data_IF_983624586202
#
_entry.id   IF_983624586202
#
_cell.length_a   1.000
_cell.length_b   1.000
_cell.length_c   1.000
_cell.angle_alpha   90.00
_cell.angle_beta   90.00
_cell.angle_gamma   90.00
#
_symmetry.space_group_name_H-M   'P 1'
#
loop_
_entity.id
_entity.type
_entity.pdbx_description
1 polymer ?
#
# COMPACT_ATOMS: atom_id res chain seq x y z
N UNK A 1 -52.03 4.23 -7.00
CA UNK A 1 -50.92 4.65 -7.58
C UNK A 1 -49.97 3.95 -7.42
N UNK A 2 -49.26 3.75 -8.78
CA UNK A 2 -48.41 2.48 -9.17
C UNK A 2 -46.72 3.28 -8.96
N UNK A 3 -46.23 3.02 -7.94
CA UNK A 3 -45.11 2.87 -7.84
C UNK A 3 -43.58 2.70 -8.33
N UNK A 4 -43.74 2.44 -9.80
CA UNK A 4 -42.60 2.30 -10.52
C UNK A 4 -41.68 1.80 -10.01
N UNK A 5 -41.22 0.33 -9.57
CA UNK A 5 -40.34 -0.05 -9.30
C UNK A 5 -39.70 -0.03 -10.31
N UNK A 6 -38.27 1.04 -10.66
CA UNK A 6 -37.17 1.05 -11.37
C UNK A 6 -36.44 -0.39 -11.04
N UNK A 7 -36.56 -1.58 -11.71
CA UNK A 7 -35.50 -2.26 -11.72
C UNK A 7 -34.32 -1.69 -12.19
N UNK A 8 -33.11 -1.90 -11.47
CA UNK A 8 -32.05 -1.12 -11.77
C UNK A 8 -31.75 -2.49 -12.69
N UNK A 9 -30.97 -2.24 -13.81
CA UNK A 9 -30.37 -3.48 -14.82
C UNK A 9 -29.31 -4.18 -13.92
N UNK A 10 -30.37 -5.30 -14.10
CA UNK A 10 -28.88 -6.82 -13.69
C UNK A 10 -27.96 -6.48 -14.42
N UNK A 11 -26.65 -5.54 -14.21
CA UNK A 11 -26.08 -5.56 -14.77
C UNK A 11 -24.99 -6.83 -14.71
N UNK A 12 -24.25 -7.53 -16.43
CA UNK A 12 -23.83 -8.81 -15.84
C UNK A 12 -22.20 -8.67 -15.05
N UNK A 13 -21.79 -9.67 -14.43
CA UNK A 13 -20.97 -9.76 -13.89
C UNK A 13 -19.15 -9.15 -14.30
N UNK A 14 -19.39 -9.57 -15.61
CA UNK A 14 -18.61 -8.72 -16.39
C UNK A 14 -18.55 -7.03 -16.30
N UNK A 15 -19.41 -6.67 -16.55
CA UNK A 15 -20.33 -5.20 -16.84
C UNK A 15 -19.59 -4.24 -15.24
N UNK A 16 -19.88 -5.21 -14.49
CA UNK A 16 -19.33 -4.96 -13.13
C UNK A 16 -17.68 -5.11 -12.76
N UNK A 17 -17.19 -5.83 -12.89
CA UNK A 17 -15.99 -5.66 -12.59
C UNK A 17 -15.38 -4.75 -13.45
N UNK A 18 -15.58 -4.32 -15.35
CA UNK A 18 -15.52 -3.43 -15.51
C UNK A 18 -15.51 -2.07 -14.96
N UNK A 19 -16.82 -1.75 -14.15
CA UNK A 19 -17.15 -0.82 -13.39
C UNK A 19 -16.53 -0.75 -12.06
N UNK A 20 -15.51 -1.83 -11.47
CA UNK A 20 -14.75 -2.08 -10.35
C UNK A 20 -13.41 -1.67 -10.94
N UNK A 21 -13.03 -1.86 -11.89
CA UNK A 21 -11.42 -1.85 -12.20
C UNK A 21 -11.92 0.45 -12.64
N UNK A 22 -12.87 0.70 -12.97
CA UNK A 22 -13.49 2.30 -13.66
C UNK A 22 -12.79 2.82 -12.31
N UNK A 23 -13.13 1.95 -11.26
CA UNK A 23 -13.40 3.21 -9.92
C UNK A 23 -11.87 3.79 -9.68
N UNK A 24 -10.73 2.35 -9.86
CA UNK A 24 -9.48 2.82 -9.95
C UNK A 24 -8.77 4.26 -10.94
N UNK A 25 -9.64 4.34 -12.15
CA UNK A 25 -9.30 5.02 -13.47
C UNK A 25 -9.97 6.54 -12.94
N UNK A 26 -10.99 6.42 -11.45
CA UNK A 26 -11.49 7.29 -11.52
C UNK A 26 -11.03 7.73 -10.28
N UNK A 27 -10.17 6.73 -9.30
CA UNK A 27 -9.04 7.45 -8.45
C UNK A 27 -8.01 8.38 -9.01
N UNK A 28 -7.75 7.68 -10.43
CA UNK A 28 -6.35 8.43 -10.84
C UNK A 28 -6.69 9.82 -10.87
N UNK A 29 -7.97 9.69 -12.11
CA UNK A 29 -8.58 11.28 -12.44
C UNK A 29 -8.98 12.45 -11.00
N UNK A 30 -9.18 11.87 -9.80
CA UNK A 30 -8.94 12.84 -8.66
C UNK A 30 -8.09 13.05 -8.32
N UNK A 31 -6.90 12.23 -8.33
CA UNK A 31 -5.65 12.52 -7.67
C UNK A 31 -4.84 13.15 -8.68
N UNK A 32 -4.52 13.04 -10.56
CA UNK A 32 -4.40 13.92 -10.69
C UNK A 32 -5.11 15.68 -11.42
N UNK A 33 -6.14 15.66 -11.08
CA UNK A 33 -7.21 16.98 -11.00
C UNK A 33 -6.69 17.38 -9.92
N UNK A 34 -6.22 16.94 -8.87
CA UNK A 34 -6.29 17.69 -6.97
C UNK A 34 -5.10 17.80 -6.41
N UNK A 35 -3.84 19.29 -7.05
CA UNK A 35 -2.83 19.50 -6.53
C UNK A 35 -2.71 18.92 -5.41
N UNK A 36 -3.48 19.20 -4.58
CA UNK A 36 -4.21 18.96 -3.06
C UNK A 36 -3.66 17.39 -2.92
N UNK A 37 -4.16 16.62 -3.70
CA UNK A 37 -3.97 14.86 -3.64
C UNK A 37 -3.21 14.75 -3.99
N UNK A 38 -2.16 15.14 -4.97
CA UNK A 38 -1.04 15.23 -5.48
C UNK A 38 0.12 15.30 -4.49
N UNK A 39 -0.24 16.17 -3.97
CA UNK A 39 0.86 16.69 -2.79
C UNK A 39 1.21 15.90 -1.34
N UNK A 40 -0.29 15.36 -1.54
CA UNK A 40 -0.22 14.25 -0.14
C UNK A 40 0.47 13.14 -0.48
N UNK A 41 0.28 12.39 -1.92
CA UNK A 41 0.92 11.44 -2.26
C UNK A 41 2.21 11.41 -2.75
N UNK A 42 2.95 12.76 -2.90
CA UNK A 42 4.29 12.61 -2.96
C UNK A 42 5.38 13.04 -1.73
N UNK A 43 4.56 13.88 -0.88
CA UNK A 43 5.06 13.82 -0.08
C UNK A 43 6.02 12.38 1.12
N UNK A 44 4.98 11.28 1.30
CA UNK A 44 5.50 10.54 2.02
C UNK A 44 7.40 10.13 1.38
N UNK A 45 6.96 9.94 -0.21
CA UNK A 45 8.44 9.52 -0.49
C UNK A 45 9.54 10.42 -0.33
N UNK A 46 9.12 12.07 -0.77
CA UNK A 46 10.29 13.09 -0.62
C UNK A 46 10.59 12.87 1.01
N UNK A 47 9.64 12.35 1.92
CA UNK A 47 9.94 12.59 3.60
C UNK A 47 11.07 11.51 4.07
N UNK A 48 10.62 10.27 3.01
CA UNK A 48 11.43 8.89 2.96
C UNK A 48 13.06 8.73 2.85
N UNK A 49 12.91 9.91 1.36
CA UNK A 49 13.78 9.82 0.51
C UNK A 49 15.38 10.58 1.11
N UNK A 50 14.36 12.09 1.65
CA UNK A 50 15.58 12.80 2.22
C UNK A 50 15.74 12.36 3.48
N UNK A 51 14.82 11.58 4.22
CA UNK A 51 15.55 11.01 5.43
C UNK A 51 16.95 10.32 5.07
N UNK A 52 16.87 9.43 4.19
CA UNK A 52 17.49 8.15 3.78
C UNK A 52 19.07 8.60 3.45
N UNK A 53 18.68 9.75 2.40
CA UNK A 53 19.76 10.65 1.22
C UNK A 53 20.82 11.45 2.65
N UNK A 54 20.20 12.18 3.90
CA UNK A 54 20.67 12.46 4.75
C UNK A 54 21.29 11.64 5.66
N UNK A 55 20.78 10.20 6.17
CA UNK A 55 21.33 9.52 6.38
C UNK A 55 22.99 9.28 6.27
N UNK A 56 22.68 8.65 4.74
CA UNK A 56 23.80 7.96 4.13
C UNK A 56 24.90 9.26 3.92
N UNK A 57 24.38 10.52 3.40
CA UNK A 57 25.15 11.98 3.25
C UNK A 57 26.09 11.93 5.24
N UNK A 58 25.19 12.19 5.68
CA UNK A 58 26.14 11.97 7.08
C UNK A 58 27.12 10.73 7.21
N UNK A 59 26.61 9.56 7.06
CA UNK A 59 27.24 8.73 7.17
C UNK A 59 28.68 8.81 6.57
N UNK A 60 28.50 8.99 4.92
CA UNK A 60 29.75 9.00 4.11
C UNK A 60 30.39 9.96 4.76
N UNK A 61 29.96 11.26 5.32
CA UNK A 61 30.71 12.17 5.41
C UNK A 61 32.06 12.08 6.92
N UNK A 62 31.26 11.37 7.77
CA UNK A 62 32.11 10.75 9.13
C UNK A 62 32.56 9.40 8.80
N UNK A 63 32.94 8.84 7.70
CA UNK A 63 32.92 7.35 7.65
C UNK A 63 34.50 7.03 8.32
N UNK A 64 35.30 8.16 7.73
CA UNK A 64 37.10 8.02 7.99
C UNK A 64 37.19 7.91 9.57
N UNK A 65 36.12 9.22 9.84
CA UNK A 65 36.44 9.15 11.46
C UNK A 65 35.93 8.04 12.26
N UNK A 66 34.52 7.42 11.63
CA UNK A 66 34.12 6.04 12.11
C UNK A 66 35.20 4.69 12.04
N UNK A 67 35.34 5.03 11.41
CA UNK A 67 37.04 3.75 10.44
C UNK A 67 37.63 4.15 11.60
N UNK A 68 38.16 5.53 11.58
CA UNK A 68 39.52 4.98 13.16
C UNK A 68 39.05 5.09 13.83
N UNK A 69 37.82 5.44 14.36
CA UNK A 69 37.50 4.89 16.10
C UNK A 69 36.74 3.53 16.13
N UNK A 70 36.99 2.69 14.64
CA UNK A 70 36.54 1.31 15.16
C UNK A 70 37.67 0.29 14.97
N UNK A 71 39.23 1.35 14.55
CA UNK A 71 40.34 0.40 14.57
C UNK A 71 41.23 1.03 15.42
N UNK A 72 41.08 1.19 16.83
CA UNK A 72 42.37 2.30 17.01
C UNK A 72 43.25 0.69 17.47
N UNK A 73 43.43 0.04 17.70
CA UNK A 73 44.25 -1.19 17.52
C UNK A 73 45.24 -0.99 16.48
N UNK A 74 44.73 -0.12 15.32
CA UNK A 74 45.48 -0.07 14.07
C UNK A 74 46.44 1.02 14.18
N UNK A 75 46.39 2.12 15.36
CA UNK A 75 46.80 3.24 14.89
C UNK A 75 48.53 3.67 15.39
N UNK A 76 49.32 2.06 15.19
CA UNK A 76 50.66 2.51 15.38
C UNK A 76 50.88 1.27 14.14
N UNK A 77 50.35 0.95 13.42
CA UNK A 77 50.57 0.59 12.26
C UNK A 77 50.92 1.20 10.90
N UNK A 78 52.40 0.89 10.21
CA UNK A 78 53.05 1.49 9.15
C UNK A 78 52.04 1.95 8.18
N UNK A 79 52.45 2.83 7.10
CA UNK A 79 51.42 2.61 5.56
C UNK A 79 52.38 1.78 4.93
N UNK A 80 51.47 1.14 4.45
CA UNK A 80 50.12 1.44 3.87
C UNK A 80 49.01 0.73 4.34
N UNK A 81 49.42 -0.40 5.54
CA UNK A 81 48.36 -1.26 5.88
C UNK A 81 47.58 -0.86 6.64
N UNK A 82 47.64 0.47 7.89
CA UNK A 82 46.67 1.39 8.43
C UNK A 82 45.89 1.94 7.02
N UNK A 83 46.28 2.35 6.29
CA UNK A 83 44.90 3.04 5.36
C UNK A 83 44.26 2.44 4.43
N UNK A 84 44.77 0.95 4.34
CA UNK A 84 44.18 -0.05 3.54
C UNK A 84 43.01 -0.87 4.44
N UNK A 85 43.40 -0.72 5.69
CA UNK A 85 42.41 -1.57 7.03
C UNK A 85 41.24 -0.45 7.29
N UNK A 86 41.29 1.20 7.20
CA UNK A 86 40.88 2.09 7.63
C UNK A 86 39.51 2.10 6.01
N UNK A 87 40.09 2.00 5.17
CA UNK A 87 39.23 2.14 3.77
C UNK A 87 38.33 0.95 3.83
N UNK A 88 39.03 -0.51 4.17
CA UNK A 88 38.37 -1.56 4.20
C UNK A 88 36.94 -1.27 5.29
N UNK A 89 37.46 -1.00 6.57
CA UNK A 89 36.65 -0.84 7.40
C UNK A 89 35.29 0.07 7.20
N UNK A 90 35.66 1.54 6.63
CA UNK A 90 34.91 2.28 6.22
C UNK A 90 33.54 1.72 5.02
N UNK A 91 34.14 1.28 3.93
CA UNK A 91 33.59 0.18 2.91
C UNK A 91 32.77 -1.13 3.73
N UNK A 92 33.03 -1.15 5.09
CA UNK A 92 32.42 -2.57 6.29
C UNK A 92 31.12 -1.67 6.02
N UNK A 93 31.31 -0.67 6.82
CA UNK A 93 30.39 0.17 7.82
C UNK A 93 29.56 0.28 6.32
N UNK A 94 29.89 1.50 5.38
CA UNK A 94 29.17 1.41 4.41
C UNK A 94 28.20 0.15 4.11
N UNK A 95 28.33 -0.93 3.83
CA UNK A 95 27.61 -1.67 3.29
C UNK A 95 26.58 -2.21 4.47
N UNK A 96 27.21 -2.42 5.49
CA UNK A 96 26.20 -2.96 7.01
C UNK A 96 25.26 -1.76 6.85
N UNK A 97 25.87 -0.19 6.70
CA UNK A 97 24.19 0.78 6.84
C UNK A 97 23.26 0.63 5.52
N UNK A 98 24.02 0.18 4.99
CA UNK A 98 22.95 0.09 3.04
C UNK A 98 22.51 -1.13 3.33
N UNK A 99 22.66 -2.48 4.05
CA UNK A 99 21.64 -3.52 4.41
C UNK A 99 20.82 -2.97 5.22
N UNK A 100 21.40 -2.69 6.68
CA UNK A 100 20.16 -2.04 7.37
C UNK A 100 19.34 -1.16 6.91
N UNK A 101 19.56 0.20 5.73
CA UNK A 101 18.94 0.72 5.37
C UNK A 101 17.92 0.45 4.18
N UNK A 102 18.31 -1.13 3.57
CA UNK A 102 17.23 -1.76 2.65
C UNK A 102 16.45 -2.27 3.42
N UNK A 103 16.47 -2.95 4.79
CA UNK A 103 15.75 -3.88 5.69
C UNK A 103 14.74 -2.68 6.32
N UNK A 104 15.03 -1.40 7.04
CA UNK A 104 13.96 -0.94 7.25
C UNK A 104 13.69 0.18 6.11
N UNK A 105 13.85 0.67 5.31
CA UNK A 105 13.03 1.18 4.56
C UNK A 105 11.75 0.79 4.10
N UNK A 106 11.35 -0.08 3.70
CA UNK A 106 9.98 -0.58 3.62
C UNK A 106 9.29 -0.39 4.50
N UNK A 107 9.69 -0.61 6.13
CA UNK A 107 8.78 -0.08 7.35
C UNK A 107 9.08 1.59 7.80
N UNK A 108 9.77 2.06 7.17
CA UNK A 108 9.90 3.69 7.70
C UNK A 108 9.13 3.91 6.78
N UNK A 109 9.14 4.06 4.89
CA UNK A 109 8.07 4.18 4.31
C UNK A 109 6.26 3.78 4.37
N UNK A 110 6.42 2.93 5.33
CA UNK A 110 4.68 2.41 5.32
C UNK A 110 4.61 3.46 6.50
N UNK A 111 5.03 3.54 7.66
CA UNK A 111 5.29 4.24 8.82
C UNK A 111 4.74 5.85 8.64
N UNK A 112 5.65 6.19 7.55
CA UNK A 112 5.54 7.77 7.17
C UNK A 112 4.41 7.76 6.29
N UNK A 113 3.93 6.73 5.42
CA UNK A 113 3.10 7.03 4.18
C UNK A 113 1.81 6.86 4.69
N UNK A 114 0.97 6.22 6.02
CA UNK A 114 0.01 5.69 6.57
C UNK A 114 -0.97 7.04 6.53
N UNK A 115 -0.38 8.29 7.61
CA UNK A 115 -1.14 9.39 7.65
C UNK A 115 -1.68 10.21 6.23
N UNK A 116 -0.81 9.94 5.15
CA UNK A 116 -0.90 10.83 4.10
C UNK A 116 -2.08 9.90 3.20
N UNK A 117 -1.60 8.74 3.19
CA UNK A 117 -2.64 7.70 2.79
C UNK A 117 -4.36 7.60 3.31
N UNK A 118 -4.21 7.77 4.51
CA UNK A 118 -5.40 7.96 5.09
C UNK A 118 -5.87 9.63 5.32
N UNK A 119 -5.23 11.01 5.25
CA UNK A 119 -6.09 11.85 4.44
C UNK A 119 -6.02 12.26 3.55
N UNK A 120 -5.40 11.29 2.17
CA UNK A 120 -5.71 11.10 0.92
C UNK A 120 -7.41 10.63 1.23
N UNK A 121 -7.58 9.57 1.96
CA UNK A 121 -9.29 8.76 1.47
C UNK A 121 -9.86 9.79 2.37
N UNK A 122 -9.78 10.77 3.01
CA UNK A 122 -10.58 11.41 4.04
C UNK A 122 -10.68 12.51 3.01
N UNK A 123 -9.91 13.61 2.48
CA UNK A 123 -10.68 14.33 1.62
C UNK A 123 -11.30 14.12 0.17
N UNK A 124 -10.95 12.41 -0.13
CA UNK A 124 -12.59 12.03 -1.73
C UNK A 124 -13.59 11.74 -0.29
N UNK A 125 -13.96 11.32 0.77
CA UNK A 125 -14.64 11.21 1.27
C UNK A 125 -15.75 12.26 1.67
N UNK A 126 -14.88 13.39 1.99
CA UNK A 126 -15.52 14.69 2.36
C UNK A 126 -15.74 14.90 1.05
N UNK A 127 -15.24 15.59 0.06
CA UNK A 127 -15.87 15.91 -1.25
C UNK A 127 -16.89 15.07 -1.84
N UNK A 128 -16.86 14.06 -1.27
CA UNK A 128 -18.40 13.02 -2.02
C UNK A 128 -19.62 13.22 -0.31
N UNK A 129 -19.88 14.44 0.38
CA UNK A 129 -20.61 14.30 1.19
C UNK A 129 -20.39 13.88 2.70
N UNK A 130 -18.71 13.65 2.69
CA UNK A 130 -18.38 13.26 4.04
C UNK A 130 -18.20 11.66 4.34
N UNK A 131 -18.41 11.27 5.92
CA UNK A 131 -17.90 9.96 6.77
C UNK A 131 -19.40 10.21 7.14
N UNK A 132 -20.97 9.77 7.01
CA UNK A 132 -21.91 9.59 7.99
C UNK A 132 -21.59 8.64 9.05
N UNK A 133 -21.72 9.02 10.11
CA UNK A 133 -21.69 8.02 11.32
C UNK A 133 -20.12 7.40 11.54
N UNK A 134 -19.16 8.45 11.07
CA UNK A 134 -17.66 8.51 11.95
C UNK A 134 -17.87 8.37 13.15
N UNK A 135 -16.79 7.24 13.44
CA UNK A 135 -16.57 7.26 15.20
C UNK A 135 -15.49 7.13 15.16
N UNK A 136 -15.48 8.41 16.75
CA UNK A 136 -14.15 8.62 17.26
C UNK A 136 -13.47 7.10 18.24
N UNK A 137 -12.99 6.78 17.52
CA UNK A 137 -12.28 5.13 18.06
C UNK A 137 -11.06 5.81 19.19
N UNK A 138 -10.45 5.09 20.10
CA UNK A 138 -9.06 5.55 20.61
C UNK A 138 -7.97 5.47 20.21
N UNK A 139 -7.44 6.22 19.54
CA UNK A 139 -5.99 6.07 18.58
C UNK A 139 -5.04 5.11 18.46
N UNK A 140 -4.71 3.98 20.34
CA UNK A 140 -4.02 3.34 20.38
C UNK A 140 -5.18 2.05 20.40
N UNK A 141 -6.77 1.87 20.33
CA UNK A 141 -7.08 0.70 20.21
C UNK A 141 -7.09 0.59 18.78
N UNK A 142 -7.47 1.70 17.87
CA UNK A 142 -7.77 1.80 16.15
C UNK A 142 -5.92 1.25 15.65
N UNK A 143 -4.91 1.67 15.94
CA UNK A 143 -3.64 1.18 15.91
C UNK A 143 -3.63 -0.73 16.01
N UNK A 144 -3.62 -0.95 17.61
CA UNK A 144 -3.47 -2.23 17.87
C UNK A 144 -4.78 -3.22 16.83
N UNK A 145 -5.76 -3.08 16.33
CA UNK A 145 -7.07 -3.71 15.72
C UNK A 145 -6.02 -3.55 14.16
N UNK A 146 -6.16 -2.37 13.82
CA UNK A 146 -6.09 -2.35 12.35
C UNK A 146 -4.54 -3.14 12.38
N UNK A 147 -3.44 -3.22 12.67
CA UNK A 147 -2.73 -4.13 12.77
C UNK A 147 -2.53 -5.70 13.06
N UNK A 148 -3.79 -6.24 13.62
CA UNK A 148 -4.26 -7.44 13.97
C UNK A 148 -4.94 -7.93 12.61
N UNK A 149 -5.37 -6.91 12.56
CA UNK A 149 -6.42 -7.03 10.86
C UNK A 149 -5.34 -7.41 9.44
N UNK A 150 -4.57 -6.34 9.65
CA UNK A 150 -3.65 -6.60 8.73
C UNK A 150 -2.61 -7.51 8.50
N UNK A 151 -2.44 -8.16 9.80
CA UNK A 151 -1.26 -9.23 9.72
C UNK A 151 -2.38 -10.69 9.79
N UNK A 152 -3.74 -10.35 9.99
CA UNK A 152 -4.62 -11.45 9.63
C UNK A 152 -4.72 -11.66 7.83
N UNK A 153 -5.14 -10.65 7.03
CA UNK A 153 -4.71 -10.46 6.06
C UNK A 153 -3.55 -10.99 5.33
N UNK A 154 -2.20 -10.68 5.51
CA UNK A 154 -0.98 -11.14 5.44
C UNK A 154 -1.18 -12.36 5.53
N UNK A 155 -1.39 -13.20 6.74
CA UNK A 155 -1.03 -14.43 7.05
C UNK A 155 -2.52 -15.20 5.99
N UNK A 156 -3.18 -14.77 6.18
CA UNK A 156 -4.62 -14.92 5.13
C UNK A 156 -3.75 -15.10 3.73
N UNK A 157 -3.40 -14.35 3.08
CA UNK A 157 -2.42 -14.21 1.73
C UNK A 157 -1.40 -15.36 1.11
N UNK A 158 -0.85 -15.61 3.18
CA UNK A 158 0.42 -16.39 2.43
C UNK A 158 -0.02 -17.75 2.70
N UNK A 159 -0.89 -17.87 3.36
CA UNK A 159 -2.17 -19.38 3.72
C UNK A 159 -1.94 -19.63 1.81
N UNK A 160 -2.57 -19.24 1.17
CA UNK A 160 -3.18 -19.09 -0.20
C UNK A 160 -2.07 -19.09 -1.14
N UNK A 161 -0.93 -18.08 -0.81
CA UNK A 161 -0.04 -17.84 -1.65
C UNK A 161 0.85 -18.67 -1.90
N UNK A 162 1.12 -19.43 -1.00
CA UNK A 162 2.57 -20.67 -1.02
C UNK A 162 1.99 -21.32 -1.43
N UNK A 163 0.63 -22.15 -1.46
CA UNK A 163 0.40 -23.40 -2.33
C UNK A 163 0.06 -22.59 -3.79
N UNK A 164 -0.02 -21.41 -3.61
CA UNK A 164 -0.26 -21.16 -5.41
C UNK A 164 1.36 -20.92 -6.37
N UNK A 165 1.86 -20.38 -5.32
CA UNK A 165 3.59 -20.51 -5.70
C UNK A 165 4.13 -21.60 -6.52
N UNK A 166 3.52 -22.60 -4.94
CA UNK A 166 4.27 -23.93 -5.82
C UNK A 166 3.09 -24.80 -7.19
N UNK A 167 2.31 -24.36 -6.98
CA UNK A 167 1.33 -24.62 -8.05
C UNK A 167 1.86 -24.22 -9.24
N UNK A 168 2.59 -22.83 -9.58
CA UNK A 168 3.21 -21.98 -10.56
C UNK A 168 4.28 -22.93 -11.26
N UNK A 169 5.04 -23.92 -10.78
CA UNK A 169 6.05 -24.90 -10.96
C UNK A 169 5.33 -25.82 -12.11
N UNK A 170 4.34 -26.28 -11.64
CA UNK A 170 3.19 -27.35 -12.27
C UNK A 170 3.75 -26.90 -14.31
N UNK A 171 3.93 -27.80 -15.31
CA UNK A 171 4.31 -27.23 -16.75
C UNK A 171 2.68 -27.02 -17.12
N UNK A 172 2.70 -25.80 -18.12
CA UNK A 172 1.03 -25.92 -18.49
C UNK A 172 0.26 -25.12 -17.75
N UNK A 173 0.21 -25.75 -16.68
CA UNK A 173 -0.82 -25.17 -15.79
C UNK A 173 -0.59 -23.96 -14.78
N UNK A 174 0.66 -24.25 -14.44
CA UNK A 174 1.38 -22.83 -13.79
C UNK A 174 1.66 -21.63 -13.84
N UNK A 175 1.91 -21.21 -15.75
CA UNK A 175 2.24 -20.67 -16.29
C UNK A 175 0.88 -19.86 -17.19
N UNK A 176 -0.36 -20.64 -16.85
CA UNK A 176 -1.41 -20.30 -17.53
C UNK A 176 -2.93 -19.95 -16.47
N UNK A 177 -2.69 -20.67 -15.63
CA UNK A 177 -4.23 -20.84 -14.74
C UNK A 177 -3.61 -19.91 -13.37
N UNK A 178 -2.50 -20.07 -12.46
CA UNK A 178 -1.78 -19.86 -11.36
C UNK A 178 -2.00 -18.45 -11.78
N UNK A 179 -1.31 -17.33 -12.77
CA UNK A 179 -1.19 -16.20 -12.98
C UNK A 179 -2.54 -15.42 -12.51
N UNK A 180 -3.55 -15.69 -13.50
CA UNK A 180 -5.10 -15.46 -13.20
C UNK A 180 -5.65 -15.73 -11.44
N UNK A 181 -5.46 -17.16 -11.14
CA UNK A 181 -5.89 -17.26 -10.00
C UNK A 181 -5.11 -16.26 -8.81
N UNK A 182 -4.32 -16.10 -9.55
CA UNK A 182 -2.87 -14.86 -8.30
C UNK A 182 -3.56 -13.51 -8.10
N UNK A 183 -4.12 -13.53 -9.77
CA UNK A 183 -3.86 -11.85 -9.73
C UNK A 183 -5.71 -11.63 -9.02
N UNK A 184 -6.83 -12.67 -8.99
CA UNK A 184 -7.74 -12.57 -8.59
C UNK A 184 -7.61 -12.68 -7.37
N UNK A 185 -6.90 -13.70 -6.63
CA UNK A 185 -6.49 -13.67 -5.09
C UNK A 185 -5.80 -12.37 -4.15
N UNK A 186 -4.81 -11.50 -5.43
CA UNK A 186 -4.08 -10.93 -4.78
C UNK A 186 -4.78 -9.76 -4.83
N UNK A 187 -6.20 -8.99 -5.91
CA UNK A 187 -6.50 -8.62 -5.96
C UNK A 187 -7.51 -8.62 -4.95
N UNK A 188 -8.42 -9.45 -4.41
CA UNK A 188 -9.40 -9.65 -3.25
C UNK A 188 -8.77 -9.19 -2.48
N UNK A 189 -7.62 -9.71 -2.03
CA UNK A 189 -7.08 -8.56 -0.27
C UNK A 189 -6.56 -7.96 -0.66
N UNK A 190 -5.34 -7.33 -1.84
CA UNK A 190 -5.34 -5.98 -1.65
C UNK A 190 -6.72 -4.79 -1.94
N UNK A 191 -7.85 -5.28 -2.38
CA UNK A 191 -9.21 -4.80 -2.14
C UNK A 191 -9.81 -4.90 -1.00
N UNK A 192 -9.69 -5.48 -0.11
CA UNK A 192 -9.90 -5.57 1.24
C UNK A 192 -9.10 -4.79 2.32
N UNK A 193 -7.45 -4.41 1.76
CA UNK A 193 -7.26 -3.93 2.64
C UNK A 193 -7.02 -2.50 2.03
N UNK A 194 -7.55 -2.04 1.04
CA UNK A 194 -7.19 -0.18 0.77
C UNK A 194 -8.65 0.35 0.99
N UNK A 195 -9.75 -0.74 0.64
CA UNK A 195 -10.86 -0.07 1.52
C UNK A 195 -10.68 0.11 3.35
N UNK A 196 -9.55 -0.10 3.62
CA UNK A 196 -9.64 -0.44 5.24
C UNK A 196 -9.85 1.11 6.12
N UNK A 197 -9.20 1.72 5.42
CA UNK A 197 -9.15 3.26 6.03
C UNK A 197 -10.96 3.64 6.09
N UNK A 198 -11.50 3.53 4.74
CA UNK A 198 -13.04 4.30 4.65
C UNK A 198 -13.81 3.95 5.94
N UNK A 199 -13.28 2.41 6.02
CA UNK A 199 -14.33 1.26 7.08
C UNK A 199 -13.76 1.54 8.54
N UNK A 200 -12.56 1.73 9.00
CA UNK A 200 -11.75 1.97 10.13
C UNK A 200 -12.71 3.17 11.09
N UNK A 201 -13.06 4.46 9.93
CA UNK A 201 -13.10 5.95 10.16
C UNK A 201 -15.23 5.57 10.93
N UNK A 202 -15.49 4.57 10.19
CA UNK A 202 -17.15 3.83 10.36
C UNK A 202 -17.05 3.00 11.35
N UNK A 203 -16.31 3.00 12.44
CA UNK A 203 -15.99 1.87 13.37
C UNK A 203 -15.86 0.24 12.49
N UNK A 204 -16.10 0.39 11.86
CA UNK A 204 -16.42 -1.59 10.55
C UNK A 204 -15.05 -2.09 10.52
N UNK A 205 -15.34 -3.49 11.19
CA UNK A 205 -13.97 -4.45 10.88
C UNK A 205 -13.73 -5.03 10.16
N UNK A 206 -12.53 -5.81 9.49
CA UNK A 206 -12.51 -6.99 8.59
C UNK A 206 -13.80 -8.02 8.54
N UNK A 207 -14.80 -8.31 9.57
CA UNK A 207 -16.02 -9.27 9.30
C UNK A 207 -16.54 -8.03 8.25
N UNK A 208 -17.29 -7.12 8.36
CA UNK A 208 -17.73 -6.22 8.13
C UNK A 208 -17.45 -5.72 6.78
N UNK A 209 -15.82 -5.63 6.33
CA UNK A 209 -15.52 -5.24 4.78
C UNK A 209 -15.75 -6.60 3.99
N UNK A 210 -15.72 -7.34 4.45
CA UNK A 210 -15.69 -9.03 3.95
C UNK A 210 -17.21 -9.24 3.42
N UNK A 211 -17.88 -8.62 4.09
CA UNK A 211 -19.20 -9.10 4.47
C UNK A 211 -20.18 -7.95 2.95
N UNK A 212 -19.50 -6.76 3.23
CA UNK A 212 -19.72 -5.31 2.01
C UNK A 212 -19.31 -5.74 1.16
N UNK A 213 -17.92 -6.28 0.92
CA UNK A 213 -17.23 -6.35 -0.53
C UNK A 213 -17.96 -7.62 -0.86
N UNK A 214 -18.13 -8.54 -0.30
CA UNK A 214 -18.09 -9.41 -1.29
C UNK A 214 -20.14 -10.08 -1.39
N UNK A 215 -21.17 -8.60 -1.44
CA UNK A 215 -22.17 -8.50 -1.88
C UNK A 215 -22.46 -7.69 -3.37
N UNK A 216 -20.85 -7.51 -3.61
CA UNK A 216 -20.58 -7.21 -5.03
C UNK A 216 -19.21 -7.93 -5.37
N UNK A 217 -18.80 -9.20 -5.03
CA UNK A 217 -17.84 -9.42 -5.38
C UNK A 217 -17.05 -8.92 -6.85
N UNK A 218 -17.68 -8.87 -7.94
CA UNK A 218 -17.14 -8.85 -9.29
C UNK A 218 -16.48 -7.20 -9.26
N UNK A 219 -17.22 -6.32 -9.04
CA UNK A 219 -16.85 -5.06 -9.02
C UNK A 219 -15.68 -4.88 -7.47
N UNK A 220 -15.76 -5.61 -6.82
CA UNK A 220 -14.59 -5.41 -5.66
C UNK A 220 -13.28 -6.36 -5.98
N UNK A 221 -13.48 -7.67 -6.91
CA UNK A 221 -12.62 -7.64 -7.89
C UNK A 221 -11.86 -7.14 -8.83
N UNK A 222 -13.16 -6.43 -9.55
CA UNK A 222 -12.21 -5.78 -10.80
C UNK A 222 -11.41 -4.72 -10.42
N UNK A 223 -11.91 -3.68 -8.76
CA UNK A 223 -11.01 -2.74 -8.77
C UNK A 223 -9.58 -3.69 -8.47
N UNK A 224 -9.70 -4.29 -7.38
CA UNK A 224 -8.41 -5.07 -6.53
C UNK A 224 -7.47 -5.88 -8.03
N UNK A 225 -8.14 -6.46 -9.14
CA UNK A 225 -6.72 -7.12 -10.16
C UNK A 225 -6.70 -5.79 -10.73
N UNK A 226 -7.24 -4.58 -11.11
CA UNK A 226 -6.73 -3.64 -11.90
C UNK A 226 -5.40 -2.93 -10.51
N UNK A 227 -5.75 -2.69 -9.54
CA UNK A 227 -4.79 -2.34 -8.52
C UNK A 227 -3.59 -3.53 -8.41
N UNK A 228 -3.74 -5.04 -8.21
CA UNK A 228 -2.77 -5.78 -8.31
C UNK A 228 -1.90 -5.40 -9.73
N UNK A 229 -2.50 -5.61 -11.05
CA UNK A 229 -1.68 -5.26 -12.25
C UNK A 229 -0.83 -4.05 -12.16
N UNK A 230 -1.37 -2.95 -11.64
CA UNK A 230 -0.59 -1.77 -11.92
C UNK A 230 0.54 -1.86 -10.96
N UNK A 231 0.25 -2.45 -9.84
CA UNK A 231 1.72 -2.81 -8.88
C UNK A 231 2.73 -3.84 -9.12
N UNK A 232 2.62 -4.94 -9.98
CA UNK A 232 2.89 -5.68 -10.60
C UNK A 232 4.35 -4.49 -11.72
N UNK A 233 4.26 -3.31 -11.94
CA UNK A 233 4.78 -2.52 -12.98
C UNK A 233 5.87 -2.22 -11.60
N UNK A 234 7.23 -2.06 -12.04
CA UNK A 234 8.33 -1.48 -11.07
C UNK A 234 7.68 0.17 -10.97
N UNK A 235 8.28 0.43 -9.84
CA UNK A 235 7.83 1.76 -9.09
C UNK A 235 6.07 1.58 -9.16
N UNK A 236 5.40 0.83 -9.78
CA UNK A 236 3.55 0.70 -10.01
C UNK A 236 3.18 1.05 -8.77
N UNK A 237 3.42 0.24 -7.30
CA UNK A 237 3.05 0.53 -6.41
C UNK A 237 2.67 2.03 -5.30
N UNK A 238 4.86 2.55 -5.54
CA UNK A 238 4.66 3.96 -5.47
C UNK A 238 3.95 5.25 -5.92
N UNK A 239 4.01 4.85 -7.21
CA UNK A 239 2.93 5.68 -7.88
C UNK A 239 2.08 5.66 -8.08
N UNK A 240 0.86 4.79 -7.95
CA UNK A 240 -0.40 4.23 -8.10
C UNK A 240 -0.96 4.06 -6.94
N UNK A 241 -0.56 3.98 -5.76
CA UNK A 241 -1.37 3.70 -4.39
C UNK A 241 -1.86 5.17 -3.95
N UNK A 242 -1.52 5.80 -4.10
CA UNK A 242 -2.26 7.10 -3.99
C UNK A 242 -3.43 7.18 -4.73
N UNK A 243 -3.27 6.96 -6.11
CA UNK A 243 -4.93 7.00 -6.24
C UNK A 243 -5.51 5.42 -6.77
N UNK A 244 -5.00 4.38 -6.24
CA UNK A 244 -5.61 3.16 -5.36
C UNK A 244 -6.58 3.65 -3.92
N UNK A 245 -5.62 4.58 -3.23
CA UNK A 245 -6.36 4.72 -1.89
C UNK A 245 -7.04 5.57 -2.60
N UNK A 246 -7.49 6.82 -3.30
CA UNK A 246 -8.38 7.15 -3.87
C UNK A 246 -9.30 6.81 -4.42
N UNK A 247 -9.43 5.57 -5.01
CA UNK A 247 -10.08 4.60 -5.77
C UNK A 247 -11.23 3.74 -4.76
N UNK A 248 -10.43 2.99 -3.47
CA UNK A 248 -10.83 2.31 -2.63
C UNK A 248 -11.75 3.21 -1.89
N UNK A 249 -11.71 4.78 -1.82
CA UNK A 249 -12.84 5.65 -0.93
C UNK A 249 -13.95 5.09 -1.83
N UNK A 250 -13.84 5.44 -3.22
CA UNK A 250 -14.95 5.65 -3.88
C UNK A 250 -15.72 3.89 -3.86
N UNK A 251 -14.71 2.56 -4.23
CA UNK A 251 -14.98 1.91 -3.81
C UNK A 251 -16.17 1.31 -2.44
N UNK A 252 -15.43 1.65 -1.48
CA UNK A 252 -16.09 1.69 -0.04
C UNK A 252 -17.20 2.34 0.03
N UNK A 253 -17.64 3.75 -0.56
CA UNK A 253 -18.74 4.01 -0.53
C UNK A 253 -20.09 3.33 -0.99
N UNK A 254 -19.56 3.00 -2.59
CA UNK A 254 -20.33 2.25 -3.35
C UNK A 254 -20.80 1.37 -2.94
N UNK A 255 -19.57 0.05 -1.65
CA UNK A 255 -20.17 -1.22 -1.43
C UNK A 255 -20.54 -0.79 -0.18
N UNK A 256 -21.22 0.51 0.44
CA UNK A 256 -22.14 1.19 1.45
C UNK A 256 -23.44 2.00 1.39
N UNK A 257 -23.70 1.68 -0.42
CA UNK A 257 -24.91 2.12 -0.92
C UNK A 257 -24.90 3.97 -0.88
N UNK A 258 -23.51 4.59 -0.51
CA UNK A 258 -23.57 5.79 -0.82
C UNK A 258 -22.89 6.60 -2.17
N UNK A 259 -23.22 7.62 -2.45
CA UNK A 259 -22.81 8.78 -3.59
C UNK A 259 -21.54 8.48 -3.81
N UNK A 260 -21.10 7.94 -5.52
CA UNK A 260 -19.65 8.11 -5.75
C UNK A 260 -19.81 8.84 -6.71
N UNK A 261 -20.52 10.29 -6.47
CA UNK A 261 -20.73 10.96 -7.68
C UNK A 261 -20.54 12.45 -6.77
N UNK A 262 -20.10 13.62 -7.36
CA UNK A 262 -20.27 14.95 -6.48
C UNK A 262 -21.68 15.30 -7.05
N UNK A 263 -22.50 16.08 -5.33
CA UNK A 263 -24.26 16.44 -5.57
C UNK A 263 -23.54 17.87 -6.18
#
# INVERSE_FOLDING_TARGET
>A
MNASRTVAPVTGAATRFLGGAGLLLRGFGMYVRSPKLMLLGVIPALITGALYVALFATLLYFVDDLAGWLTPFADDWSSPWRGLLRVAAGLAVVGVAALVGVLTFTAVTLVIGDPFYEAISERVEDRLGGTPGAVDVPFWSSLRRSLADSLRLVALSALIGVPLFAAGFIPVVGQTVVPVVGALVGGWFLALELVGAPFYRRGMRLPDRRSRLRADRPTALGFGVAVFLCFLIPLGAVLVMPAAVAGAALLARRSLGQPVEEG
#
